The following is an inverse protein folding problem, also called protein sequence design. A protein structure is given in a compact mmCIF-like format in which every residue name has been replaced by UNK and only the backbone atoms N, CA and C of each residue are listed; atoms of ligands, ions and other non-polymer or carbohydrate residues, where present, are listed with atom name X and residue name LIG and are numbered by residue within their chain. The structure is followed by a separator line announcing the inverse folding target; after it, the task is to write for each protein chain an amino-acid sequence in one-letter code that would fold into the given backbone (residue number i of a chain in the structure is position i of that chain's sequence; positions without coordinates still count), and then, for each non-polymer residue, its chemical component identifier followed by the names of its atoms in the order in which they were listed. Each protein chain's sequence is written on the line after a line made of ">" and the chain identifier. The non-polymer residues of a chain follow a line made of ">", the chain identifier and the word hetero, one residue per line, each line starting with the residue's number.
data_IF_000779054253
#
_entry.id   IF_000779054253
#
_cell.length_a   1.000
_cell.length_b   1.000
_cell.length_c   1.000
_cell.angle_alpha   90.00
_cell.angle_beta   90.00
_cell.angle_gamma   90.00
#
_symmetry.space_group_name_H-M   'P 1'
#
loop_
_entity.id
_entity.type
_entity.pdbx_description
1 polymer ?
#
# COMPACT_ATOMS: atom_id res chain seq x y z
N UNK A 1 -0.17 9.47 13.46
CA UNK A 1 1.31 9.27 12.75
C UNK A 1 2.44 10.18 13.64
N UNK A 2 1.74 10.81 15.02
CA UNK A 2 3.19 11.47 15.46
C UNK A 2 3.63 10.33 16.59
N UNK A 3 3.15 8.83 16.74
CA UNK A 3 3.70 8.06 17.14
C UNK A 3 4.86 7.62 16.26
N UNK A 4 4.98 7.54 15.00
CA UNK A 4 6.32 6.68 14.59
C UNK A 4 7.10 7.34 14.10
N UNK A 5 6.58 8.76 14.13
CA UNK A 5 8.07 10.03 13.82
C UNK A 5 8.04 9.36 11.86
N UNK A 6 9.42 9.86 11.54
CA UNK A 6 9.71 10.21 10.21
C UNK A 6 9.51 8.58 9.71
N UNK A 7 10.20 7.76 10.16
CA UNK A 7 10.31 6.49 9.89
C UNK A 7 9.28 5.37 9.30
N UNK A 8 7.57 5.58 10.29
CA UNK A 8 6.89 5.30 9.87
C UNK A 8 6.14 5.72 8.29
N UNK A 9 6.65 7.11 8.21
CA UNK A 9 6.07 7.37 6.73
C UNK A 9 7.17 7.07 5.44
N UNK A 10 8.33 6.79 6.32
CA UNK A 10 9.09 6.40 5.08
C UNK A 10 8.86 4.56 4.74
N UNK A 11 8.32 4.26 5.74
CA UNK A 11 7.74 2.60 5.47
C UNK A 11 6.84 2.95 4.42
N UNK A 12 5.46 3.54 4.75
CA UNK A 12 4.67 3.91 4.08
C UNK A 12 5.06 4.12 2.54
N UNK A 13 5.79 5.20 2.02
CA UNK A 13 6.33 5.78 0.63
C UNK A 13 6.91 4.32 0.19
N UNK A 14 7.87 3.73 1.09
CA UNK A 14 8.38 2.64 0.20
C UNK A 14 7.41 1.62 -0.05
N UNK A 15 6.59 1.07 0.94
CA UNK A 15 5.09 0.14 0.05
C UNK A 15 4.25 0.13 -1.06
N UNK A 16 3.97 1.75 -1.06
CA UNK A 16 3.17 2.83 -2.20
C UNK A 16 4.33 2.49 -3.51
N UNK A 17 5.82 2.70 -3.04
CA UNK A 17 6.45 2.62 -4.41
C UNK A 17 6.64 1.07 -4.88
N UNK A 18 6.58 0.34 -4.06
CA UNK A 18 6.74 -1.19 -4.48
C UNK A 18 5.51 -1.54 -5.08
N UNK A 19 4.36 -0.97 -4.83
CA UNK A 19 2.75 -1.14 -5.79
C UNK A 19 3.12 -0.88 -7.06
N UNK A 20 3.54 0.50 -6.88
CA UNK A 20 3.71 1.21 -8.68
C UNK A 20 4.90 0.56 -8.98
N UNK A 21 6.04 -0.21 -8.77
CA UNK A 21 7.16 -1.06 -9.28
C UNK A 21 6.72 -2.35 -10.12
N UNK A 22 5.38 -2.54 -9.07
CA UNK A 22 4.90 -4.19 -9.41
C UNK A 22 3.99 -3.59 -10.67
N UNK A 23 3.49 -2.69 -10.92
CA UNK A 23 2.51 -2.33 -11.78
C UNK A 23 1.04 -2.19 -11.47
N UNK A 24 0.94 -2.08 -10.04
CA UNK A 24 -0.60 -2.61 -10.00
C UNK A 24 -0.88 -1.68 -8.83
N UNK A 25 -2.66 -1.41 -8.75
CA UNK A 25 -3.21 -0.37 -8.08
C UNK A 25 -3.33 -1.01 -6.60
N UNK A 26 -2.57 -2.06 -6.36
CA UNK A 26 -2.56 -2.45 -5.06
C UNK A 26 -1.45 -3.23 -4.36
N UNK A 27 -1.22 -3.33 -3.63
CA UNK A 27 0.61 -4.12 -2.84
C UNK A 27 -0.33 -5.50 -1.94
N UNK A 28 -0.45 -6.49 -2.40
CA UNK A 28 -0.46 -7.75 -1.66
C UNK A 28 0.29 -7.83 -0.27
N UNK A 29 -0.78 -7.99 0.98
CA UNK A 29 -0.22 -7.92 2.12
C UNK A 29 0.20 -9.37 2.75
N UNK A 30 1.40 -10.21 2.44
CA UNK A 30 1.37 -11.37 2.81
C UNK A 30 2.73 -11.71 3.65
N UNK A 31 3.16 -12.73 4.69
CA UNK A 31 3.63 -12.34 5.31
C UNK A 31 5.84 -12.53 4.74
N UNK A 32 5.20 -13.14 3.35
CA UNK A 32 6.28 -12.94 2.16
C UNK A 32 7.10 -11.18 2.21
N UNK A 33 5.44 -10.30 1.70
CA UNK A 33 6.02 -9.00 1.89
C UNK A 33 6.61 -8.28 3.20
N UNK A 34 5.80 -8.40 4.42
CA UNK A 34 5.98 -8.07 5.43
C UNK A 34 7.51 -8.31 5.85
N UNK A 35 8.25 -9.88 5.55
CA UNK A 35 9.52 -9.74 5.70
C UNK A 35 10.57 -9.29 4.99
N UNK A 36 10.39 -9.27 3.91
CA UNK A 36 10.96 -8.29 2.59
C UNK A 36 10.63 -6.84 3.38
N UNK A 37 10.31 -5.74 3.82
CA UNK A 37 10.18 -5.13 4.17
C UNK A 37 10.80 -4.52 5.44
N UNK A 38 10.81 -5.22 6.28
CA UNK A 38 11.25 -5.98 7.83
C UNK A 38 13.04 -5.95 7.64
N UNK A 39 13.33 -7.10 6.19
CA UNK A 39 14.72 -6.93 5.83
C UNK A 39 15.75 -5.39 5.88
N UNK A 40 14.97 -4.88 4.36
CA UNK A 40 14.83 -3.89 3.93
C UNK A 40 15.16 -2.81 4.85
N UNK A 41 14.09 -2.49 6.27
CA UNK A 41 14.53 -1.60 6.59
C UNK A 41 15.09 -1.80 8.36
N UNK A 42 15.89 -3.45 8.30
CA UNK A 42 16.45 -3.54 9.10
C UNK A 42 15.97 -3.71 11.24
N UNK A 43 14.40 -3.81 10.57
CA UNK A 43 13.40 -3.74 11.49
C UNK A 43 12.35 -5.21 11.75
N UNK A 44 12.04 -5.50 12.79
CA UNK A 44 11.32 -6.70 13.27
C UNK A 44 10.13 -6.81 12.09
N UNK A 45 9.54 -7.98 12.06
CA UNK A 45 8.39 -8.31 11.72
C UNK A 45 7.26 -7.74 11.99
N UNK A 46 6.93 -8.15 13.63
CA UNK A 46 6.09 -7.21 14.31
C UNK A 46 5.92 -5.93 14.19
N UNK A 47 7.22 -5.46 14.40
CA UNK A 47 7.02 -3.72 13.98
C UNK A 47 6.51 -3.46 12.55
N UNK A 48 6.53 -3.59 11.56
CA UNK A 48 6.61 -3.61 10.23
C UNK A 48 4.93 -3.61 10.47
N UNK A 49 4.23 -4.93 10.50
CA UNK A 49 3.17 -5.12 10.39
C UNK A 49 2.25 -3.98 11.73
N UNK A 50 2.74 -3.86 12.80
CA UNK A 50 2.39 -2.70 13.63
C UNK A 50 2.59 -1.53 13.25
N UNK A 51 3.43 -0.95 12.29
CA UNK A 51 3.41 0.23 11.40
C UNK A 51 2.11 0.26 10.36
N UNK A 52 2.32 -0.90 9.65
CA UNK A 52 1.36 -0.83 8.81
C UNK A 52 -0.44 -0.82 9.28
N UNK A 53 -0.37 -1.06 10.49
CA UNK A 53 -1.70 -1.28 10.73
C UNK A 53 -1.85 0.15 11.66
N UNK A 54 -0.98 0.89 12.09
CA UNK A 54 -1.04 2.21 12.34
C UNK A 54 -1.33 2.48 11.30
N UNK A 55 -0.48 2.65 9.72
CA UNK A 55 -1.27 3.33 8.26
C UNK A 55 -2.58 3.22 8.37
N UNK A 56 -2.97 2.07 8.38
CA UNK A 56 -4.57 1.90 8.01
C UNK A 56 -5.43 2.19 9.16
N UNK A 57 -5.05 2.25 10.55
CA UNK A 57 -6.00 3.18 11.59
C UNK A 57 -6.47 4.68 11.63
N UNK A 58 -4.68 5.29 10.85
CA UNK A 58 -5.00 6.64 10.36
C UNK A 58 -5.71 6.94 8.84
N UNK A 59 -5.63 6.03 8.30
CA UNK A 59 -6.37 6.16 7.06
C UNK A 59 -5.43 6.27 6.04
N UNK A 60 -4.06 6.31 5.58
CA UNK A 60 -2.98 6.51 4.64
C UNK A 60 -3.46 5.05 3.76
N UNK A 61 -3.83 3.88 4.19
CA UNK A 61 -4.18 2.70 3.83
C UNK A 61 -5.92 2.27 3.59
N UNK A 62 -6.54 2.07 3.03
CA UNK A 62 -7.98 1.20 2.73
C UNK A 62 -7.94 0.03 3.88
N UNK A 63 -8.57 0.57 4.82
CA UNK A 63 -8.88 -0.20 6.27
C UNK A 63 -9.70 -1.60 5.26
N UNK A 64 -11.04 -1.39 4.79
CA UNK A 64 -11.70 -1.58 4.24
C UNK A 64 -11.37 -2.83 3.29
N UNK A 65 -10.60 -2.77 2.50
CA UNK A 65 -10.18 -3.44 1.50
C UNK A 65 -8.60 -4.42 1.70
N UNK A 66 -8.06 -3.50 3.03
CA UNK A 66 -6.95 -4.54 3.56
C UNK A 66 -7.85 -5.79 4.48
N UNK A 67 -9.04 -5.51 5.14
CA UNK A 67 -9.86 -6.47 5.85
C UNK A 67 -10.43 -7.55 5.16
N UNK A 68 -11.16 -7.15 3.88
CA UNK A 68 -11.87 -8.31 2.82
C UNK A 68 -10.52 -8.87 1.71
N UNK A 69 -9.65 -7.88 1.19
CA UNK A 69 -8.77 -9.09 0.33
C UNK A 69 -7.24 -9.04 0.92
N UNK A 70 -7.23 -8.65 2.16
CA UNK A 70 -6.04 -8.40 2.47
C UNK A 70 -5.07 -7.96 1.89
N UNK A 71 -5.00 -7.05 0.94
CA UNK A 71 -4.37 -6.00 0.29
C UNK A 71 -4.03 -4.33 0.53
N UNK A 72 -2.97 -3.90 0.44
CA UNK A 72 -2.71 -2.65 0.65
C UNK A 72 -2.65 -1.44 -0.32
N UNK A 73 -4.05 -0.66 -0.48
CA UNK A 73 -4.27 0.67 -1.31
C UNK A 73 -4.39 1.86 -0.65
N UNK A 74 -3.78 2.75 -1.42
CA UNK A 74 -4.17 4.23 -0.99
C UNK A 74 -4.12 5.13 -2.13
N UNK A 75 -5.06 6.27 -1.80
CA UNK A 75 -5.21 7.24 -2.89
C UNK A 75 -4.18 7.04 -3.90
N UNK A 76 -3.11 7.59 -3.13
CA UNK A 76 -1.55 7.85 -3.92
C UNK A 76 -1.04 7.10 -5.23
N UNK A 77 -1.59 5.44 -4.32
CA UNK A 77 -1.13 4.02 -5.48
C UNK A 77 -1.74 3.98 -6.56
N UNK A 78 -3.85 4.13 -6.71
CA UNK A 78 -4.91 4.44 -7.71
C UNK A 78 -4.36 5.89 -8.58
N UNK A 79 -4.38 6.80 -8.07
CA UNK A 79 -3.78 7.98 -8.74
C UNK A 79 -2.56 7.47 -9.75
N UNK A 80 -1.84 7.03 -9.02
CA UNK A 80 -0.27 6.75 -9.84
C UNK A 80 -0.65 5.83 -10.93
N UNK A 81 -1.26 4.91 -10.35
CA UNK A 81 -1.68 3.62 -11.45
C UNK A 81 -2.35 3.91 -12.89
N UNK A 82 -3.47 4.77 -12.18
CA UNK A 82 -3.94 5.33 -13.42
C UNK A 82 -3.36 6.14 -14.12
N UNK A 83 -2.49 7.18 -13.68
CA UNK A 83 -1.28 8.16 -14.47
C UNK A 83 -1.04 7.50 -15.57
N UNK A 84 -0.64 5.98 -15.32
CA UNK A 84 0.58 5.06 -15.60
C UNK A 84 -0.18 4.53 -16.87
N UNK A 85 -1.22 4.33 -16.43
CA UNK A 85 -2.11 3.71 -17.45
C UNK A 85 -2.63 4.61 -18.81
N UNK A 86 -3.08 6.06 -18.46
CA UNK A 86 -3.02 7.08 -19.11
C UNK A 86 -2.02 7.53 -20.43
N UNK A 87 -0.92 7.29 -19.42
CA UNK A 87 0.63 7.26 -20.22
C UNK A 87 0.69 6.37 -21.32
N UNK A 88 0.43 5.30 -20.79
CA UNK A 88 0.88 3.89 -21.73
C UNK A 88 -0.50 3.72 -22.79
N UNK A 89 -1.41 4.78 -22.76
CA UNK A 89 -2.68 4.57 -23.71
C UNK A 89 -3.33 2.82 -23.19
N UNK A 90 -3.30 2.57 -22.34
CA UNK A 90 -3.82 1.24 -21.96
C UNK A 90 -5.30 1.83 -20.80
N UNK A 91 -6.24 0.77 -20.92
CA UNK A 91 -7.22 1.00 -20.16
C UNK A 91 -6.95 0.66 -19.24
N UNK A 92 -7.31 0.87 -18.08
CA UNK A 92 -7.28 0.46 -16.39
C UNK A 92 -8.51 -0.42 -16.37
N UNK A 93 -7.41 -1.74 -15.83
CA UNK A 93 -8.28 -2.97 -15.96
C UNK A 93 -8.41 -3.01 -14.35
N UNK A 94 -9.15 -2.22 -13.52
CA UNK A 94 -8.96 -2.11 -11.97
C UNK A 94 -10.31 -2.78 -12.15
N UNK A 95 -10.50 -3.93 -11.25
CA UNK A 95 -11.67 -4.70 -10.06
C UNK A 95 -12.92 -3.41 -9.84
N UNK A 96 -13.92 -3.28 -10.28
CA UNK A 96 -15.15 -2.82 -9.41
C UNK A 96 -14.69 -2.60 -8.20
N UNK A 97 -14.65 -3.69 -7.47
CA UNK A 97 -14.67 -4.00 -6.44
C UNK A 97 -13.45 -2.82 -5.15
N UNK A 98 -12.78 -2.95 -6.18
CA UNK A 98 -11.13 -2.00 -5.99
C UNK A 98 -11.62 -0.46 -5.93
N UNK A 99 -12.38 -0.41 -6.77
CA UNK A 99 -12.89 1.00 -7.06
C UNK A 99 -13.78 1.91 -6.24
N UNK A 100 -14.80 1.32 -5.71
CA UNK A 100 -15.60 1.43 -4.67
C UNK A 100 -14.70 2.07 -3.73
N UNK A 101 -13.53 1.79 -3.21
CA UNK A 101 -12.89 1.97 -2.41
C UNK A 101 -12.12 4.11 -2.30
N UNK A 102 -11.90 4.19 -3.54
CA UNK A 102 -12.17 6.36 -3.44
C UNK A 102 -13.16 6.86 -3.47
N UNK A 103 -14.47 6.39 -3.71
CA UNK A 103 -15.69 6.95 -3.00
C UNK A 103 -15.80 7.92 -1.96
#
# INVERSE_FOLDING_TARGET
>A
MRKYGFGGYSIYRYLVNEALHQGDYFLPWCEETARKTASYWNTSLEDVTRIVKGCIQVGLFNGGLYRKYRVLTSEDIQQNYLKTCCMLSQLPNISEELELAVS
#
